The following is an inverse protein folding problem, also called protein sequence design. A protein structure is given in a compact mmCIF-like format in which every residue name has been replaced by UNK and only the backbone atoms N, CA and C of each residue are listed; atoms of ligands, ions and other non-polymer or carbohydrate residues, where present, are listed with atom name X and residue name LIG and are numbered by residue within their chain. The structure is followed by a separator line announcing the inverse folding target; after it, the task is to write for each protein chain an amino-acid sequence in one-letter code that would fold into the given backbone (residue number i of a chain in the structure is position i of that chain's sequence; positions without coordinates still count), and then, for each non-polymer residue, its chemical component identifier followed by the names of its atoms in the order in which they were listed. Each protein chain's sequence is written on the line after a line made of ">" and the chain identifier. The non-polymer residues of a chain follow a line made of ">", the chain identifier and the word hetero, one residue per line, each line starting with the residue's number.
data_IF_119227253518
#
_entry.id   IF_119227253518
#
_cell.length_a   1.000
_cell.length_b   1.000
_cell.length_c   1.000
_cell.angle_alpha   90.00
_cell.angle_beta   90.00
_cell.angle_gamma   90.00
#
_symmetry.space_group_name_H-M   'P 1'
#
loop_
_entity.id
_entity.type
_entity.pdbx_description
1 polymer ?
#
# COMPACT_ATOMS: atom_id res chain seq x y z
N UNK A 1 -6.10 -27.20 8.17
CA UNK A 1 -5.70 -26.42 6.30
C UNK A 1 -4.34 -25.27 6.87
N UNK A 2 -3.04 -25.33 6.15
CA UNK A 2 -2.24 -24.26 6.47
C UNK A 2 -2.67 -22.94 5.94
N UNK A 3 -2.21 -22.13 6.59
CA UNK A 3 -2.47 -20.28 6.23
C UNK A 3 -1.08 -20.08 5.65
N UNK A 4 -1.48 -19.16 4.74
CA UNK A 4 -0.15 -18.03 4.63
C UNK A 4 0.51 -17.11 5.23
N UNK A 5 1.46 -17.52 5.81
CA UNK A 5 2.23 -16.94 6.59
C UNK A 5 2.68 -15.65 6.44
N UNK A 6 2.52 -15.03 5.08
CA UNK A 6 2.49 -13.26 4.86
C UNK A 6 0.49 -12.64 4.84
N UNK A 7 0.11 -13.26 4.36
CA UNK A 7 -1.43 -12.83 4.09
C UNK A 7 -2.39 -13.20 5.17
N UNK A 8 -2.01 -14.09 5.87
CA UNK A 8 -2.93 -15.14 6.80
C UNK A 8 -4.41 -15.85 5.96
N UNK A 9 -4.80 -16.01 4.89
CA UNK A 9 -5.20 -16.67 3.99
C UNK A 9 -4.90 -17.83 3.81
N UNK A 10 -6.40 -18.86 4.00
CA UNK A 10 -6.18 -19.94 3.85
C UNK A 10 -5.75 -20.56 2.53
N UNK A 11 -4.76 -21.88 2.60
CA UNK A 11 -4.93 -22.34 1.28
C UNK A 11 -5.29 -23.50 1.05
N UNK A 12 -6.16 -23.16 -0.14
CA UNK A 12 -7.38 -23.72 -0.14
C UNK A 12 -6.43 -25.08 -1.35
N UNK A 13 -5.55 -25.26 -2.11
CA UNK A 13 -4.71 -25.91 -2.99
C UNK A 13 -2.89 -24.81 -3.03
N UNK A 14 -1.92 -25.85 -3.41
CA UNK A 14 -0.12 -25.78 -3.90
C UNK A 14 -0.07 -24.68 -2.52
N UNK A 15 0.83 -23.59 -2.91
CA UNK A 15 1.36 -23.05 -2.14
C UNK A 15 2.94 -22.71 -2.28
N UNK A 16 3.68 -21.80 -2.08
CA UNK A 16 5.32 -21.58 -2.08
C UNK A 16 5.53 -22.63 -0.43
N UNK A 17 6.74 -22.89 -0.76
CA UNK A 17 7.68 -23.14 0.81
C UNK A 17 8.69 -22.54 0.70
N UNK A 18 9.42 -21.62 1.71
CA UNK A 18 10.52 -21.38 2.08
C UNK A 18 10.90 -21.27 3.35
N UNK A 19 12.09 -21.15 3.94
CA UNK A 19 12.39 -20.99 4.91
C UNK A 19 11.71 -21.00 6.29
N UNK A 20 10.89 -22.97 5.91
CA UNK A 20 9.58 -23.55 6.87
C UNK A 20 8.59 -22.58 6.85
N UNK A 21 8.44 -21.85 6.04
CA UNK A 21 7.02 -21.21 5.74
C UNK A 21 6.33 -21.62 4.80
N UNK A 22 4.79 -21.17 4.58
CA UNK A 22 3.95 -21.72 3.72
C UNK A 22 3.11 -20.44 2.90
N UNK A 23 3.92 -20.43 1.91
CA UNK A 23 3.14 -19.12 1.03
C UNK A 23 2.01 -19.40 0.06
N UNK A 24 0.83 -18.42 -0.39
CA UNK A 24 -0.19 -18.75 -0.95
C UNK A 24 0.46 -18.59 -2.39
N UNK A 25 1.16 -17.93 -2.67
CA UNK A 25 1.90 -17.42 -3.98
C UNK A 25 3.56 -17.03 -4.00
N UNK A 26 3.96 -16.87 -5.33
CA UNK A 26 5.39 -16.37 -5.16
C UNK A 26 5.84 -14.87 -4.65
N UNK A 27 4.96 -14.10 -5.41
CA UNK A 27 4.52 -12.64 -4.27
C UNK A 27 4.86 -13.16 -2.88
N UNK A 28 3.83 -13.63 -1.96
CA UNK A 28 3.66 -13.34 -0.68
C UNK A 28 5.03 -14.26 -0.04
N UNK A 29 5.50 -14.94 -1.12
CA UNK A 29 6.99 -15.58 -0.46
C UNK A 29 7.96 -14.64 -0.39
N UNK A 30 7.97 -13.87 -1.73
CA UNK A 30 8.61 -12.64 -1.50
C UNK A 30 8.65 -11.53 -0.78
N UNK A 31 7.50 -10.96 -0.72
CA UNK A 31 7.10 -10.22 0.57
C UNK A 31 6.73 -10.64 2.24
N UNK A 32 7.14 -11.61 2.23
CA UNK A 32 6.90 -12.36 3.62
C UNK A 32 8.54 -12.43 3.94
N UNK A 33 9.41 -13.16 3.15
CA UNK A 33 11.08 -13.08 3.25
C UNK A 33 11.38 -11.26 3.37
N UNK A 34 11.22 -10.55 2.64
CA UNK A 34 11.22 -9.31 3.08
C UNK A 34 10.91 -8.20 4.33
N UNK A 35 9.36 -8.90 4.67
CA UNK A 35 8.96 -8.88 6.36
C UNK A 35 9.45 -9.23 7.33
N UNK A 36 10.16 -10.25 6.90
CA UNK A 36 11.17 -11.38 8.45
C UNK A 36 12.48 -10.34 7.98
N UNK A 37 12.85 -10.02 6.96
CA UNK A 37 14.35 -9.21 7.30
C UNK A 37 13.86 -7.75 8.07
N UNK A 38 12.49 -7.40 7.30
CA UNK A 38 12.45 -6.19 7.79
C UNK A 38 11.94 -5.79 9.43
N UNK A 39 11.61 -7.08 10.39
CA UNK A 39 11.21 -6.94 11.30
C UNK A 39 12.87 -7.22 12.23
N UNK A 40 13.69 -7.54 11.89
CA UNK A 40 15.17 -7.65 12.37
C UNK A 40 15.86 -6.06 12.17
N UNK A 41 15.48 -5.65 11.49
CA UNK A 41 16.08 -4.10 11.85
C UNK A 41 15.89 -3.35 12.69
N UNK A 42 16.79 -2.80 13.89
CA UNK A 42 16.63 -1.98 14.70
C UNK A 42 15.61 -0.62 14.46
N UNK A 43 14.58 -0.61 16.00
CA UNK A 43 13.79 0.70 15.07
C UNK A 43 14.33 1.75 15.09
N UNK A 44 15.50 1.83 16.07
CA UNK A 44 16.20 3.54 15.73
C UNK A 44 16.27 3.84 14.62
N UNK A 45 17.06 2.75 13.70
CA UNK A 45 17.35 3.47 12.34
C UNK A 45 16.46 3.26 11.48
N UNK A 46 15.07 2.47 11.65
CA UNK A 46 14.34 2.41 10.42
C UNK A 46 13.30 4.03 11.44
N UNK A 47 13.33 4.85 12.42
CA UNK A 47 12.74 5.70 12.89
C UNK A 47 13.46 6.91 12.06
N UNK A 48 15.07 6.66 12.04
CA UNK A 48 15.67 7.74 11.29
C UNK A 48 15.94 7.74 9.73
N UNK A 49 15.45 6.57 9.35
CA UNK A 49 14.92 7.14 8.05
C UNK A 49 13.87 7.23 7.24
N UNK A 50 12.32 6.80 8.30
CA UNK A 50 11.34 7.63 8.44
C UNK A 50 11.30 9.03 8.32
N UNK A 51 11.81 9.85 9.37
CA UNK A 51 11.71 11.19 9.39
C UNK A 51 12.72 11.65 8.22
N UNK A 52 13.63 10.66 7.93
CA UNK A 52 14.46 11.67 6.79
C UNK A 52 13.66 11.33 5.17
N UNK A 53 13.02 10.67 5.28
CA UNK A 53 11.65 10.20 3.86
C UNK A 53 10.96 11.30 4.05
N UNK A 54 10.22 11.30 5.48
CA UNK A 54 8.99 12.07 5.59
C UNK A 54 9.69 14.08 5.40
N UNK A 55 10.15 14.50 5.84
CA UNK A 55 10.78 15.27 5.49
C UNK A 55 11.46 16.20 4.57
N UNK A 56 11.96 14.59 3.53
CA UNK A 56 12.42 14.84 1.98
C UNK A 56 11.20 15.44 0.88
N UNK A 57 12.11 15.59 -0.20
CA UNK A 57 11.11 15.82 -1.15
C UNK A 57 10.30 14.87 -1.56
N UNK A 58 9.00 15.39 -2.10
CA UNK A 58 7.95 14.62 -2.55
C UNK A 58 8.48 14.01 -4.02
N UNK A 59 8.34 12.90 -4.17
CA UNK A 59 8.64 12.02 -5.46
C UNK A 59 7.98 12.18 -6.66
N UNK A 60 6.52 12.66 -6.46
CA UNK A 60 5.68 13.08 -7.43
C UNK A 60 6.04 14.51 -7.98
N UNK A 61 6.04 15.57 -7.39
CA UNK A 61 6.19 16.69 -7.50
C UNK A 61 7.75 17.38 -7.21
N UNK A 62 8.58 16.95 -6.83
CA UNK A 62 10.00 17.09 -5.91
C UNK A 62 9.72 18.58 -5.04
N UNK A 63 8.40 19.09 -4.32
CA UNK A 63 8.44 20.25 -3.68
C UNK A 63 9.09 19.32 -2.01
N UNK A 64 8.90 20.42 -1.74
CA UNK A 64 9.26 20.20 -0.50
C UNK A 64 8.55 19.21 0.67
N UNK A 65 8.27 18.43 1.64
CA UNK A 65 7.78 17.70 2.58
C UNK A 65 6.71 18.56 3.35
N UNK A 66 6.01 17.85 4.21
CA UNK A 66 6.12 16.79 4.71
C UNK A 66 5.40 15.80 3.41
N UNK A 67 6.60 14.77 3.31
CA UNK A 67 5.97 13.05 2.55
C UNK A 67 5.20 12.13 3.41
N UNK A 68 3.97 11.67 3.02
CA UNK A 68 3.35 10.41 4.09
C UNK A 68 2.70 9.82 3.09
N UNK A 69 2.27 8.51 3.48
CA UNK A 69 1.22 7.37 2.98
C UNK A 69 0.25 7.90 2.63
N UNK A 70 -0.23 8.07 1.53
CA UNK A 70 -2.22 8.77 1.08
C UNK A 70 -2.32 7.61 0.76
N UNK A 71 -3.70 6.74 0.77
CA UNK A 71 -4.85 6.15 0.52
C UNK A 71 -5.89 6.50 -1.03
N UNK A 72 -5.81 5.79 -1.99
CA UNK A 72 -6.68 6.20 -2.56
C UNK A 72 -7.47 4.91 -3.47
N UNK A 73 -9.10 5.07 -3.62
CA UNK A 73 -9.63 3.96 -3.83
C UNK A 73 -10.29 4.46 -5.34
N UNK A 74 -10.11 3.09 -6.23
CA UNK A 74 -10.68 3.18 -7.77
C UNK A 74 -12.06 2.02 -8.00
N UNK A 75 -12.96 2.34 -8.36
CA UNK A 75 -13.55 1.70 -8.67
C UNK A 75 -14.03 2.21 -10.40
N UNK A 76 -14.46 0.62 -11.07
CA UNK A 76 -15.22 0.88 -12.36
C UNK A 76 -16.14 -0.28 -12.46
N UNK A 77 -16.71 -0.18 -13.37
CA UNK A 77 -18.13 -1.21 -13.40
C UNK A 77 -18.49 -0.85 -15.14
N UNK A 78 -18.94 -1.69 -15.52
CA UNK A 78 -19.60 -2.17 -16.92
C UNK A 78 -20.06 -3.40 -17.03
N UNK A 79 -21.75 -3.21 -17.07
CA UNK A 79 -22.76 -3.75 -17.02
C UNK A 79 -22.55 -5.31 -16.26
N UNK A 80 -22.16 -6.25 -16.27
CA UNK A 80 -22.21 -7.44 -15.71
C UNK A 80 -20.33 -7.67 -15.14
N UNK A 81 -19.33 -6.51 -15.18
CA UNK A 81 -17.99 -6.50 -14.54
C UNK A 81 -17.88 -5.47 -13.76
N UNK A 82 -17.84 -5.53 -12.50
CA UNK A 82 -17.28 -4.61 -11.32
C UNK A 82 -15.53 -4.96 -10.98
N UNK A 83 -14.76 -4.09 -10.68
CA UNK A 83 -13.37 -3.98 -11.07
C UNK A 83 -13.03 -3.16 -9.70
N UNK A 84 -12.33 -3.24 -8.23
CA UNK A 84 -11.81 -1.98 -7.33
C UNK A 84 -10.23 -2.29 -7.28
N UNK A 85 -9.83 -0.98 -7.29
CA UNK A 85 -8.41 -1.45 -6.47
C UNK A 85 -8.85 -0.79 -5.40
N UNK A 86 -6.93 -0.46 -4.59
CA UNK A 86 -6.89 0.25 -3.47
C UNK A 86 -5.51 0.50 -3.89
N UNK A 87 -5.02 1.98 -3.71
CA UNK A 87 -3.84 2.04 -3.80
C UNK A 87 -3.46 2.81 -2.48
N UNK A 88 -2.19 2.59 -2.63
CA UNK A 88 -0.87 3.50 -1.49
C UNK A 88 -0.03 3.94 -2.29
N UNK A 89 0.25 5.50 -1.99
CA UNK A 89 1.02 6.10 -2.64
C UNK A 89 1.74 6.83 -1.28
N UNK A 90 3.35 7.02 -1.74
CA UNK A 90 4.08 7.90 -0.43
C UNK A 90 4.43 9.36 -1.62
N UNK A 91 3.50 10.39 -1.04
CA UNK A 91 3.71 11.92 -1.63
C UNK A 91 3.51 12.77 -0.71
N UNK A 92 3.29 13.85 -1.02
CA UNK A 92 2.94 15.09 0.01
C UNK A 92 1.61 15.34 0.13
N UNK A 93 1.01 16.05 0.60
CA UNK A 93 -0.27 16.78 0.76
C UNK A 93 -0.70 16.59 -0.11
N UNK A 94 -0.47 17.72 -1.32
CA UNK A 94 -0.97 18.25 -2.21
C UNK A 94 -1.31 17.18 -3.37
N UNK A 95 -0.52 16.27 -3.68
CA UNK A 95 -0.24 15.53 -4.30
C UNK A 95 -1.38 14.58 -4.23
N UNK A 96 -1.49 13.85 -3.00
CA UNK A 96 -2.52 12.86 -2.22
C UNK A 96 -3.74 13.78 -2.33
N UNK A 97 -4.13 14.77 -2.10
CA UNK A 97 -4.70 15.24 -2.34
C UNK A 97 -5.74 15.10 -3.44
N UNK A 98 -4.59 15.46 -4.60
CA UNK A 98 -5.02 15.67 -5.65
C UNK A 98 -5.69 14.35 -6.65
N UNK A 99 -4.58 13.40 -6.39
CA UNK A 99 -5.02 12.08 -6.35
C UNK A 99 -6.12 11.31 -6.05
N UNK A 100 -6.83 11.52 -4.66
CA UNK A 100 -7.51 10.81 -4.11
C UNK A 100 -9.15 11.77 -4.84
N UNK A 101 -9.31 12.70 -5.17
CA UNK A 101 -9.85 13.80 -5.61
C UNK A 101 -10.18 13.26 -7.01
N UNK A 102 -9.16 13.20 -7.79
CA UNK A 102 -9.24 12.33 -9.55
C UNK A 102 -9.80 11.31 -9.07
N UNK A 103 -9.47 10.11 -8.45
CA UNK A 103 -10.05 8.56 -8.09
C UNK A 103 -11.56 8.48 -7.76
N UNK A 104 -12.11 9.39 -6.83
CA UNK A 104 -13.43 10.47 -6.89
C UNK A 104 -13.92 10.39 -7.54
N UNK A 105 -13.77 11.31 -8.76
CA UNK A 105 -14.51 11.68 -9.89
C UNK A 105 -14.42 10.64 -10.80
N UNK A 106 -13.39 9.35 -10.88
CA UNK A 106 -13.44 8.51 -11.71
C UNK A 106 -14.65 7.53 -11.30
N UNK A 107 -14.21 7.21 -10.00
CA UNK A 107 -15.16 6.16 -9.47
C UNK A 107 -16.39 6.63 -9.36
N UNK A 108 -17.51 7.97 -9.29
CA UNK A 108 -18.26 8.47 -9.26
C UNK A 108 -18.66 8.41 -11.41
N UNK A 109 -17.98 8.63 -11.89
CA UNK A 109 -18.08 8.86 -13.11
C UNK A 109 -18.50 7.31 -14.20
N UNK A 110 -17.39 6.42 -13.42
CA UNK A 110 -17.42 4.99 -13.92
C UNK A 110 -17.67 4.04 -12.98
N UNK A 111 -18.09 4.05 -12.12
CA UNK A 111 -18.71 3.05 -11.05
C UNK A 111 -19.87 2.60 -11.18
N UNK A 112 -20.58 3.06 -11.84
CA UNK A 112 -22.43 2.77 -11.33
C UNK A 112 -22.97 1.80 -12.61
N UNK A 113 -22.21 1.55 -13.59
CA UNK A 113 -22.74 1.23 -15.15
C UNK A 113 -22.73 -0.05 -14.61
N UNK A 114 -22.39 -1.05 -13.62
CA UNK A 114 -22.54 -2.33 -13.57
C UNK A 114 -23.78 -2.64 -12.33
N UNK A 115 -25.08 -3.95 -12.49
CA UNK A 115 -26.07 -4.28 -11.90
C UNK A 115 -25.60 -5.66 -11.33
N UNK A 116 -25.57 -5.95 -9.84
CA UNK A 116 -26.05 -4.98 -8.76
C UNK A 116 -24.60 -4.38 -8.29
N UNK A 117 -23.42 -5.13 -8.70
CA UNK A 117 -22.42 -4.46 -7.49
C UNK A 117 -21.84 -3.52 -7.90
N UNK A 118 -22.00 -2.78 -9.05
CA UNK A 118 -21.50 -0.99 -9.37
C UNK A 118 -22.34 -0.17 -8.44
N UNK A 119 -23.86 -0.28 -8.04
CA UNK A 119 -24.33 0.90 -7.30
C UNK A 119 -23.90 0.44 -5.61
N UNK A 120 -23.75 -0.77 -5.46
CA UNK A 120 -23.36 -0.73 -4.02
C UNK A 120 -21.96 -0.27 -3.40
N UNK A 121 -21.05 -1.34 -4.65
CA UNK A 121 -19.71 -0.35 -4.11
C UNK A 121 -19.14 0.25 -4.51
N UNK A 122 -20.16 1.43 -5.80
CA UNK A 122 -19.21 3.02 -5.74
C UNK A 122 -19.55 3.60 -4.56
N UNK A 123 -20.64 3.69 -3.84
CA UNK A 123 -20.97 4.29 -2.75
C UNK A 123 -19.95 4.03 -1.75
N UNK A 124 -19.40 3.10 -0.95
CA UNK A 124 -18.71 2.26 -0.72
C UNK A 124 -17.17 2.93 -0.71
N UNK A 125 -16.85 3.00 -1.82
CA UNK A 125 -15.25 3.71 -2.10
C UNK A 125 -15.26 4.63 -2.10
N UNK A 126 -16.76 5.79 -2.85
CA UNK A 126 -16.55 7.23 -2.34
C UNK A 126 -16.32 7.83 -1.02
N UNK A 127 -17.55 6.84 -0.19
CA UNK A 127 -16.94 7.26 1.20
C UNK A 127 -16.12 6.39 1.68
N UNK A 128 -15.08 5.98 1.28
CA UNK A 128 -13.78 5.62 1.68
C UNK A 128 -12.70 6.76 1.15
N UNK A 129 -12.58 7.04 0.10
CA UNK A 129 -12.07 8.57 -0.70
C UNK A 129 -12.42 9.60 0.43
N UNK A 130 -13.76 9.89 0.41
CA UNK A 130 -13.94 10.83 1.42
C UNK A 130 -13.17 10.91 2.81
N UNK A 131 -13.51 9.48 3.33
CA UNK A 131 -12.71 9.38 4.97
C UNK A 131 -11.31 10.07 4.72
N UNK A 132 -10.85 8.96 3.74
CA UNK A 132 -9.28 9.00 3.33
C UNK A 132 -8.77 10.90 3.53
N UNK A 133 -10.12 11.82 2.46
CA UNK A 133 -9.61 12.83 2.35
C UNK A 133 -10.03 14.04 3.84
N UNK A 134 -10.59 13.59 4.82
CA UNK A 134 -10.99 13.93 6.19
C UNK A 134 -9.83 13.57 6.99
N UNK A 135 -9.51 12.32 7.49
CA UNK A 135 -8.63 11.54 8.09
C UNK A 135 -7.19 11.51 7.38
N UNK A 136 -6.71 12.56 7.24
CA UNK A 136 -5.81 13.26 6.49
C UNK A 136 -4.52 13.06 7.65
N UNK A 137 -2.93 12.26 7.23
CA UNK A 137 -2.15 12.24 7.82
C UNK A 137 -1.57 13.75 8.97
N UNK A 138 -1.24 13.30 10.03
CA UNK A 138 -0.46 14.55 10.97
C UNK A 138 0.84 15.45 10.06
N UNK A 139 0.68 16.24 9.58
CA UNK A 139 1.98 16.63 9.11
C UNK A 139 3.29 16.95 9.92
N UNK A 140 3.12 16.64 10.77
CA UNK A 140 4.04 16.80 12.10
C UNK A 140 4.49 15.39 12.45
N UNK A 141 3.94 14.02 12.44
CA UNK A 141 4.11 12.59 12.76
C UNK A 141 4.10 11.93 11.60
N UNK A 142 5.28 10.90 11.05
CA UNK A 142 5.20 10.26 10.42
C UNK A 142 3.95 9.18 10.26
N UNK A 143 3.31 8.72 9.32
CA UNK A 143 2.34 7.23 10.03
C UNK A 143 2.83 6.36 10.01
N UNK A 144 2.72 5.15 10.86
CA UNK A 144 2.79 3.58 10.97
C UNK A 144 2.77 3.24 9.17
N UNK A 145 2.05 3.42 8.47
CA UNK A 145 2.22 3.17 7.24
C UNK A 145 3.66 3.49 6.61
N UNK A 146 3.88 4.68 6.65
CA UNK A 146 5.15 5.15 6.21
C UNK A 146 6.23 3.85 6.82
N UNK A 147 6.53 4.19 8.29
CA UNK A 147 7.07 2.98 8.57
C UNK A 147 7.12 1.92 7.47
N UNK A 148 6.34 1.24 7.73
CA UNK A 148 5.96 -0.25 7.25
C UNK A 148 7.11 -0.45 5.85
N UNK A 149 6.47 0.84 5.20
CA UNK A 149 7.40 0.98 3.46
C UNK A 149 8.62 0.97 3.62
N UNK A 150 9.14 2.05 4.42
CA UNK A 150 10.33 2.21 4.76
C UNK A 150 11.28 0.98 5.45
N UNK A 151 10.79 0.40 6.42
CA UNK A 151 11.06 -0.36 6.21
C UNK A 151 11.18 -2.02 5.50
N UNK A 152 10.14 -1.86 4.83
CA UNK A 152 10.15 -2.68 3.25
C UNK A 152 11.53 -2.67 2.79
N UNK A 153 11.14 -1.35 2.15
CA UNK A 153 12.43 -0.77 1.56
C UNK A 153 13.65 -0.83 1.82
N UNK A 154 14.15 -0.30 3.48
CA UNK A 154 15.44 -1.30 3.44
C UNK A 154 15.82 -2.38 3.53
N UNK A 155 14.75 -3.76 4.10
CA UNK A 155 14.63 -5.04 3.65
C UNK A 155 14.80 -5.26 2.13
N UNK A 156 14.70 -4.93 0.94
CA UNK A 156 14.44 -5.14 -0.14
C UNK A 156 16.10 -4.47 -0.53
N UNK A 157 16.36 -3.37 0.04
CA UNK A 157 17.80 -2.74 -0.16
C UNK A 157 19.11 -3.84 0.10
N UNK A 158 18.85 -4.54 1.38
CA UNK A 158 20.08 -5.12 2.14
C UNK A 158 19.64 -6.59 1.63
N UNK A 159 18.90 -7.38 0.76
CA UNK A 159 18.20 -7.87 0.19
C UNK A 159 18.93 -8.28 -0.97
N UNK A 160 18.97 -6.96 -1.85
CA UNK A 160 19.82 -6.61 -2.93
C UNK A 160 21.04 -7.02 -3.18
N UNK A 161 21.79 -6.08 -2.12
CA UNK A 161 23.03 -5.82 -1.60
C UNK A 161 23.84 -7.51 -1.79
N UNK A 162 22.73 -8.30 -0.65
CA UNK A 162 23.19 -9.24 -0.70
C UNK A 162 23.06 -10.51 -2.00
N UNK A 163 22.24 -10.32 -3.29
CA UNK A 163 22.50 -10.66 -4.22
C UNK A 163 23.27 -10.30 -4.85
N UNK A 164 23.94 -9.13 -4.92
CA UNK A 164 24.98 -8.64 -5.83
C UNK A 164 26.74 -8.92 -5.29
N UNK A 165 26.75 -9.47 -3.95
CA UNK A 165 28.16 -10.33 -3.41
C UNK A 165 27.95 -11.82 -3.67
N UNK A 166 27.47 -12.31 -4.53
CA UNK A 166 27.32 -13.81 -4.57
C UNK A 166 27.11 -14.26 -5.85
#
# INVERSE_FOLDING_TARGET
>A
MATCAYCNTTILFGGKRQDGMRFCNAKCAERGRLSSIGSQLPSADVLHFVRQVHQGNCPRCSGEGPVDVYKSYRVWSALFLTSWSSHQIVCCRSCGTKKTLLDTLYSTALGWWGVPWGVVMTPVQIVRNIKALIQRPNPKVPTAELERMVRLHMASSIAKAHKNSS
#
